data_IF_756052858901
#
_entry.id   IF_756052858901
#
_cell.length_a   1.000
_cell.length_b   1.000
_cell.length_c   1.000
_cell.angle_alpha   90.00
_cell.angle_beta   90.00
_cell.angle_gamma   90.00
#
_symmetry.space_group_name_H-M   'P 1'
#
loop_
_entity.id
_entity.type
_entity.pdbx_description
1 polymer ?
#
# COMPACT_ATOMS: atom_id res chain seq x y z
N UNK A 1 -6.39 28.74 -15.27
CA UNK A 1 -5.89 27.48 -14.68
C UNK A 1 -6.65 27.18 -13.95
N UNK A 2 -7.72 26.13 -14.05
CA UNK A 2 -9.06 25.29 -13.98
C UNK A 2 -8.73 24.00 -13.10
N UNK A 3 -8.29 23.68 -12.28
CA UNK A 3 -7.79 22.54 -11.60
C UNK A 3 -8.66 21.77 -10.45
N UNK A 4 -9.87 22.56 -10.13
CA UNK A 4 -10.14 22.27 -8.56
C UNK A 4 -10.87 20.93 -8.62
N UNK A 5 -11.55 20.41 -10.04
CA UNK A 5 -12.58 19.54 -9.39
C UNK A 5 -12.43 18.19 -10.24
N UNK A 6 -12.14 18.19 -11.43
CA UNK A 6 -11.06 16.87 -12.13
C UNK A 6 -9.77 16.49 -10.97
N UNK A 7 -9.24 16.98 -10.27
CA UNK A 7 -8.04 16.42 -9.11
C UNK A 7 -9.06 16.08 -8.16
N UNK A 8 -9.98 16.82 -7.93
CA UNK A 8 -10.44 16.11 -6.47
C UNK A 8 -11.43 15.02 -6.57
N UNK A 9 -12.10 14.73 -8.04
CA UNK A 9 -12.83 13.31 -8.52
C UNK A 9 -11.70 12.58 -8.98
N UNK A 10 -10.51 12.55 -8.90
CA UNK A 10 -9.56 11.54 -9.58
C UNK A 10 -8.50 11.32 -8.00
N UNK A 11 -9.22 12.27 -7.30
CA UNK A 11 -8.27 11.91 -6.47
C UNK A 11 -7.92 10.53 -5.44
N UNK A 12 -6.82 9.56 -5.54
CA UNK A 12 -6.68 8.57 -5.07
C UNK A 12 -8.19 8.45 -3.72
N UNK A 13 -8.32 9.41 -2.74
CA UNK A 13 -8.99 9.07 -1.52
C UNK A 13 -10.32 9.08 -2.30
N UNK A 14 -11.00 9.76 -2.80
CA UNK A 14 -12.03 9.75 -3.96
C UNK A 14 -13.12 8.35 -4.57
N UNK A 15 -11.83 7.72 -5.31
CA UNK A 15 -11.37 6.37 -5.73
C UNK A 15 -11.58 5.39 -4.37
N UNK A 16 -10.90 5.30 -3.78
CA UNK A 16 -11.02 4.39 -2.46
C UNK A 16 -12.21 4.54 -2.14
N UNK A 17 -12.29 5.32 -1.56
CA UNK A 17 -14.42 5.72 -0.84
C UNK A 17 -15.13 4.61 -2.20
N UNK A 18 -15.14 5.10 -3.31
CA UNK A 18 -15.87 4.47 -4.16
C UNK A 18 -15.96 3.38 -4.87
N UNK A 19 -14.80 2.38 -4.75
CA UNK A 19 -14.49 1.09 -4.39
C UNK A 19 -14.66 0.33 -3.41
N UNK A 20 -14.43 0.88 -1.88
CA UNK A 20 -14.99 0.86 -0.88
C UNK A 20 -16.36 0.30 -1.08
N UNK A 21 -17.42 1.53 -1.11
CA UNK A 21 -18.48 1.73 -1.13
C UNK A 21 -19.30 0.51 -2.67
N UNK A 22 -18.45 0.13 -3.72
CA UNK A 22 -18.74 -0.60 -4.91
C UNK A 22 -18.24 -1.91 -4.27
N UNK A 23 -17.58 -2.53 -3.12
CA UNK A 23 -16.91 -3.55 -2.49
C UNK A 23 -18.14 -4.34 -1.62
N UNK A 24 -18.85 -3.17 -0.69
CA UNK A 24 -19.86 -3.46 -0.12
C UNK A 24 -21.44 -3.68 -0.97
N UNK A 25 -21.61 -2.85 -1.48
CA UNK A 25 -22.44 -3.39 -2.41
C UNK A 25 -22.55 -4.57 -3.35
N UNK A 26 -21.37 -5.41 -3.73
CA UNK A 26 -21.05 -6.04 -4.17
C UNK A 26 -21.28 -7.55 -3.37
N UNK A 27 -20.95 -7.27 -1.80
CA UNK A 27 -20.86 -8.30 -0.72
C UNK A 27 -22.35 -8.28 -0.18
N UNK A 28 -23.17 -6.97 -0.40
CA UNK A 28 -24.57 -7.30 -0.39
C UNK A 28 -25.94 -8.12 -1.02
N UNK A 29 -25.18 -7.98 -2.75
CA UNK A 29 -25.63 -8.37 -4.05
C UNK A 29 -25.53 -9.93 -3.37
N UNK A 30 -24.29 -10.51 -3.05
CA UNK A 30 -23.73 -12.09 -2.87
C UNK A 30 -24.17 -12.65 -2.28
N UNK A 31 -24.82 -11.47 -1.18
CA UNK A 31 -25.62 -12.09 0.83
C UNK A 31 -27.25 -12.23 -0.35
N UNK A 32 -28.07 -11.12 -0.92
CA UNK A 32 -28.99 -11.57 -1.06
C UNK A 32 -29.28 -12.73 -2.26
N UNK A 33 -28.50 -13.02 -2.74
CA UNK A 33 -28.38 -14.54 -3.93
C UNK A 33 -28.27 -15.69 -2.79
N UNK A 34 -27.26 -15.82 -1.96
CA UNK A 34 -26.83 -16.54 -1.51
C UNK A 34 -28.36 -16.54 -0.15
N UNK A 35 -28.85 -15.62 0.38
CA UNK A 35 -30.09 -15.94 1.24
C UNK A 35 -31.13 -16.97 0.51
N UNK A 36 -31.56 -16.64 -1.10
CA UNK A 36 -32.39 -17.45 -1.56
C UNK A 36 -31.62 -18.23 -2.20
N UNK A 37 -30.79 -18.91 -2.20
CA UNK A 37 -29.91 -20.25 -2.53
C UNK A 37 -29.91 -20.74 -1.18
N UNK A 38 -29.58 -20.24 -0.21
CA UNK A 38 -30.33 -21.06 1.41
C UNK A 38 -31.41 -21.07 2.01
N UNK A 39 -32.20 -21.24 1.31
CA UNK A 39 -33.66 -20.22 1.79
C UNK A 39 -34.63 -22.16 1.99
N UNK A 40 -33.87 -23.17 0.92
CA UNK A 40 -34.76 -24.39 1.27
C UNK A 40 -33.45 -25.37 2.80
N UNK A 41 -32.50 -24.92 2.75
CA UNK A 41 -31.28 -25.53 3.67
C UNK A 41 -31.91 -24.88 5.09
N UNK A 42 -31.42 -23.88 5.32
CA UNK A 42 -31.74 -23.45 6.59
C UNK A 42 -33.09 -22.75 6.71
N UNK A 43 -33.65 -23.30 8.02
CA UNK A 43 -35.43 -22.54 8.63
C UNK A 43 -35.05 -21.61 9.19
N UNK A 44 -33.90 -21.54 9.97
CA UNK A 44 -33.95 -20.14 10.53
C UNK A 44 -33.36 -19.07 9.70
N UNK A 45 -34.33 -18.17 10.06
CA UNK A 45 -33.68 -16.78 8.81
C UNK A 45 -32.92 -15.99 9.59
N UNK A 46 -32.75 -15.60 10.93
CA UNK A 46 -31.30 -14.86 11.59
C UNK A 46 -30.41 -15.76 10.72
N UNK A 47 -29.98 -17.33 11.07
CA UNK A 47 -29.00 -17.68 11.05
C UNK A 47 -28.73 -17.78 9.30
N UNK A 48 -29.51 -17.55 8.36
CA UNK A 48 -29.28 -17.64 7.38
C UNK A 48 -28.56 -16.46 6.76
N UNK A 49 -29.25 -15.05 7.35
CA UNK A 49 -28.86 -13.87 6.78
C UNK A 49 -27.19 -13.90 7.23
N UNK A 50 -27.16 -13.83 8.96
CA UNK A 50 -25.75 -13.77 9.48
C UNK A 50 -24.50 -14.73 8.19
N UNK A 51 -25.21 -16.08 8.13
CA UNK A 51 -24.21 -16.86 7.06
C UNK A 51 -24.11 -16.44 5.40
N UNK A 52 -25.16 -15.70 5.19
CA UNK A 52 -25.03 -15.25 3.72
C UNK A 52 -24.13 -13.84 3.49
N UNK A 53 -24.25 -13.27 4.87
CA UNK A 53 -23.94 -11.66 5.29
C UNK A 53 -22.30 -11.95 5.07
N UNK A 54 -21.88 -12.82 6.05
CA UNK A 54 -20.65 -13.46 6.29
C UNK A 54 -19.85 -13.94 5.21
N UNK A 55 -20.26 -14.92 4.39
CA UNK A 55 -19.86 -15.31 3.15
C UNK A 55 -20.00 -14.32 2.42
N UNK A 56 -20.82 -13.70 1.65
CA UNK A 56 -20.98 -12.29 0.93
C UNK A 56 -19.78 -11.06 1.58
N UNK A 57 -19.45 -11.26 2.64
CA UNK A 57 -18.01 -10.25 2.61
C UNK A 57 -16.75 -11.24 2.71
N UNK A 58 -16.93 -12.47 2.91
CA UNK A 58 -15.51 -13.16 2.15
C UNK A 58 -15.15 -12.82 0.92
N UNK A 59 -16.17 -13.50 0.09
CA UNK A 59 -16.03 -13.15 -1.42
C UNK A 59 -16.02 -12.33 -2.06
N UNK A 60 -16.62 -10.94 -1.49
CA UNK A 60 -16.30 -9.81 -2.08
C UNK A 60 -14.81 -8.74 -1.42
N UNK A 61 -14.52 -9.42 -0.28
CA UNK A 61 -12.95 -8.83 -0.23
C UNK A 61 -12.38 -9.94 -0.96
N UNK A 62 -11.73 -11.12 -1.10
CA UNK A 62 -11.40 -12.11 -2.03
C UNK A 62 -11.13 -11.17 -3.62
N UNK A 63 -12.37 -11.11 -3.78
CA UNK A 63 -12.36 -10.30 -5.04
C UNK A 63 -11.34 -9.05 -5.14
N UNK A 64 -11.71 -8.08 -4.17
CA UNK A 64 -10.53 -7.28 -4.27
C UNK A 64 -8.92 -7.45 -4.27
N UNK A 65 -8.53 -8.26 -3.68
CA UNK A 65 -7.74 -8.90 -3.57
C UNK A 65 -7.09 -9.56 -4.75
N UNK A 66 -7.54 -10.22 -5.52
CA UNK A 66 -7.69 -11.09 -7.02
C UNK A 66 -7.32 -9.65 -7.78
N UNK A 67 -8.36 -8.44 -7.46
CA UNK A 67 -8.77 -7.60 -8.64
C UNK A 67 -7.21 -6.64 -8.46
N UNK A 68 -6.31 -6.35 -7.71
CA UNK A 68 -5.16 -5.81 -7.09
C UNK A 68 -4.05 -6.15 -7.14
N UNK A 69 -4.19 -8.15 -6.96
CA UNK A 69 -2.36 -8.45 -7.13
C UNK A 69 -2.78 -8.86 -8.47
N UNK A 70 -3.54 -9.43 -9.22
CA UNK A 70 -3.42 -9.86 -10.60
C UNK A 70 -2.75 -8.85 -11.32
N UNK A 71 -1.68 -9.62 -12.46
CA UNK A 71 -1.54 -8.96 -13.03
C UNK A 71 -1.82 -8.88 -14.67
N UNK A 72 -2.82 -10.00 -14.74
CA UNK A 72 -3.76 -10.43 -15.70
C UNK A 72 -4.40 -9.16 -16.24
N UNK A 73 -4.67 -8.84 -17.58
CA UNK A 73 -5.36 -7.14 -18.14
C UNK A 73 -6.91 -7.65 -18.24
N UNK A 74 -7.43 -9.40 -18.32
CA UNK A 74 -8.65 -9.54 -18.41
C UNK A 74 -9.28 -9.83 -17.22
N UNK A 75 -8.72 -9.45 -15.88
CA UNK A 75 -9.64 -10.10 -14.94
C UNK A 75 -10.60 -8.75 -14.01
N UNK A 76 -10.43 -7.64 -14.12
CA UNK A 76 -11.76 -6.54 -14.46
C UNK A 76 -13.00 -7.15 -15.47
N UNK A 77 -12.35 -7.31 -16.58
CA UNK A 77 -13.40 -7.64 -17.64
C UNK A 77 -14.14 -9.13 -16.90
N UNK A 78 -13.68 -10.30 -16.72
CA UNK A 78 -14.15 -11.64 -16.05
C UNK A 78 -15.30 -10.81 -14.75
N UNK A 79 -14.65 -10.16 -14.09
CA UNK A 79 -15.52 -9.65 -12.55
C UNK A 79 -17.09 -9.07 -13.67
N UNK A 80 -16.38 -7.98 -13.87
CA UNK A 80 -17.52 -6.97 -14.69
C UNK A 80 -18.50 -7.92 -15.35
N UNK A 81 -18.15 -9.04 -15.99
CA UNK A 81 -19.64 -9.87 -17.22
C UNK A 81 -20.06 -10.86 -15.70
N UNK A 82 -19.32 -11.11 -14.59
CA UNK A 82 -19.96 -11.97 -13.67
C UNK A 82 -20.99 -11.07 -12.75
N UNK A 83 -20.35 -9.85 -12.58
CA UNK A 83 -21.27 -9.14 -11.89
C UNK A 83 -22.77 -8.89 -12.74
N UNK A 84 -22.35 -8.33 -14.09
CA UNK A 84 -23.58 -8.61 -15.36
C UNK A 84 -24.44 -9.76 -15.18
N UNK A 85 -24.18 -10.71 -14.82
CA UNK A 85 -24.75 -11.99 -14.73
C UNK A 85 -25.24 -12.00 -13.62
N UNK A 86 -24.75 -11.79 -12.14
CA UNK A 86 -25.20 -12.45 -10.73
C UNK A 86 -26.34 -10.55 -10.91
N UNK A 87 -26.03 -9.63 -11.79
CA UNK A 87 -27.22 -8.77 -11.49
C UNK A 87 -28.86 -8.98 -12.13
N UNK A 88 -28.38 -9.66 -13.61
CA UNK A 88 -29.58 -10.43 -14.09
C UNK A 88 -29.95 -11.28 -13.28
N UNK A 89 -29.69 -12.12 -12.60
CA UNK A 89 -30.16 -12.94 -11.59
C UNK A 89 -30.86 -12.25 -10.21
N UNK A 90 -29.99 -11.20 -9.83
CA UNK A 90 -30.81 -10.41 -8.38
C UNK A 90 -32.02 -9.81 -8.80
N UNK A 91 -31.88 -9.11 -10.17
CA UNK A 91 -33.59 -8.97 -11.02
C UNK A 91 -34.51 -9.82 -11.13
N UNK A 92 -33.95 -10.96 -10.65
CA UNK A 92 -35.09 -11.75 -11.51
C UNK A 92 -35.40 -12.42 -13.14
N UNK A 93 -34.84 -11.59 -13.94
CA UNK A 93 -35.08 -11.14 -15.54
C UNK A 93 -35.85 -12.79 -16.13
N UNK A 94 -35.24 -13.81 -15.48
CA UNK A 94 -35.64 -14.96 -16.34
C UNK A 94 -37.09 -15.40 -16.04
N UNK A 95 -37.50 -14.80 -14.98
CA UNK A 95 -39.38 -14.68 -14.33
C UNK A 95 -39.88 -13.85 -14.82
N UNK A 96 -39.72 -12.30 -15.48
CA UNK A 96 -40.34 -11.54 -15.78
C UNK A 96 -41.29 -11.66 -17.56
N UNK A 97 -42.64 -11.46 -16.74
CA UNK A 97 -43.69 -11.85 -18.15
C UNK A 97 -43.75 -10.41 -19.18
N UNK A 98 -43.09 -9.67 -19.06
CA UNK A 98 -43.54 -8.21 -19.63
C UNK A 98 -42.15 -7.95 -20.28
N UNK A 99 -42.02 -7.77 -21.32
CA UNK A 99 -40.84 -7.50 -22.72
C UNK A 99 -40.10 -6.10 -22.10
N UNK A 100 -40.92 -5.68 -22.01
CA UNK A 100 -40.42 -3.68 -21.42
C UNK A 100 -39.53 -4.21 -19.69
N UNK A 101 -40.30 -4.48 -18.68
CA UNK A 101 -39.55 -4.86 -18.12
C UNK A 101 -37.86 -5.74 -17.96
N UNK A 102 -38.17 -6.65 -19.15
CA UNK A 102 -37.00 -7.43 -19.20
C UNK A 102 -35.50 -6.42 -19.71
N UNK A 103 -36.14 -5.50 -20.83
CA UNK A 103 -34.88 -4.81 -21.16
C UNK A 103 -34.89 -3.72 -20.23
N UNK A 104 -35.61 -3.31 -18.96
CA UNK A 104 -34.95 -1.91 -18.60
C UNK A 104 -34.19 -2.84 -17.55
N UNK A 105 -34.38 -3.70 -17.14
CA UNK A 105 -33.93 -4.42 -15.59
C UNK A 105 -32.63 -5.32 -16.42
N UNK A 106 -32.37 -5.42 -17.95
CA UNK A 106 -31.83 -5.56 -18.76
C UNK A 106 -30.48 -4.55 -18.53
N UNK A 107 -30.94 -3.85 -19.15
CA UNK A 107 -30.20 -2.18 -19.39
C UNK A 107 -29.41 -1.98 -17.98
N UNK A 108 -30.02 -1.55 -16.84
CA UNK A 108 -29.63 -1.45 -15.72
C UNK A 108 -28.37 -2.54 -15.50
N UNK A 109 -28.50 -3.70 -14.91
CA UNK A 109 -27.85 -4.95 -15.19
C UNK A 109 -26.11 -4.74 -15.55
N UNK A 110 -26.23 -4.20 -17.02
CA UNK A 110 -24.93 -4.20 -17.80
C UNK A 110 -24.39 -2.75 -17.80
N UNK A 111 -25.29 -1.34 -17.81
CA UNK A 111 -24.84 0.08 -17.11
C UNK A 111 -24.39 -0.31 -15.60
N UNK A 112 -24.57 -0.94 -14.48
CA UNK A 112 -24.08 -1.23 -13.01
C UNK A 112 -22.89 -1.97 -13.07
N UNK A 113 -23.12 -3.06 -14.07
CA UNK A 113 -21.62 -3.55 -13.93
C UNK A 113 -20.98 -2.74 -14.95
N UNK A 114 -20.98 -2.02 -15.75
CA UNK A 114 -20.10 -1.52 -16.49
C UNK A 114 -19.22 -0.30 -15.36
N UNK A 115 -20.05 0.39 -14.71
CA UNK A 115 -19.83 1.08 -13.90
C UNK A 115 -19.01 0.73 -12.66
N UNK A 116 -19.32 -0.83 -12.05
CA UNK A 116 -18.12 -1.40 -11.73
C UNK A 116 -16.81 -2.07 -12.39
N UNK A 117 -17.11 -2.20 -13.57
CA UNK A 117 -15.71 -2.37 -14.12
C UNK A 117 -14.62 -1.14 -14.32
N UNK A 118 -15.53 0.63 -14.94
CA UNK A 118 -14.83 1.33 -14.82
C UNK A 118 -13.78 1.84 -13.53
N UNK A 119 -14.82 1.42 -12.41
CA UNK A 119 -14.47 1.94 -11.02
C UNK A 119 -13.06 0.93 -10.57
N UNK A 120 -13.11 -0.01 -10.49
CA UNK A 120 -12.53 -1.23 -10.60
C UNK A 120 -11.25 -1.19 -11.24
N UNK A 121 -10.85 -0.78 -12.54
CA UNK A 121 -10.22 -0.61 -14.00
C UNK A 121 -9.03 0.83 -13.27
N UNK A 122 -9.92 1.71 -12.61
CA UNK A 122 -9.33 3.21 -12.54
C UNK A 122 -9.07 3.18 -10.94
N UNK A 123 -9.28 2.39 -10.55
CA UNK A 123 -8.76 1.77 -8.91
C UNK A 123 -7.37 0.75 -8.91
N UNK A 124 -7.52 -0.28 -9.69
CA UNK A 124 -6.58 -1.07 -9.84
C UNK A 124 -4.97 0.31 -10.35
N UNK A 125 -5.40 0.98 -11.53
CA UNK A 125 -4.11 1.89 -12.32
C UNK A 125 -3.92 2.75 -10.65
N UNK A 126 -4.70 3.71 -10.53
CA UNK A 126 -4.65 4.39 -9.17
C UNK A 126 -3.42 3.29 -8.24
N UNK A 127 -3.59 2.34 -7.70
CA UNK A 127 -3.36 1.69 -6.69
C UNK A 127 -1.71 1.46 -7.14
N UNK A 128 -1.61 0.77 -8.96
CA UNK A 128 -0.23 0.36 -8.80
C UNK A 128 0.68 1.45 -9.16
N UNK A 129 -0.46 2.70 -9.34
CA UNK A 129 0.86 3.89 -9.54
C UNK A 129 1.39 4.79 -8.14
N UNK A 130 0.24 4.34 -6.92
CA UNK A 130 1.20 4.77 -5.92
C UNK A 130 1.52 3.42 -5.23
N UNK A 131 1.74 2.90 -5.68
CA UNK A 131 2.86 1.21 -5.27
C UNK A 131 4.23 1.96 -5.45
N UNK A 132 4.38 2.36 -7.17
CA UNK A 132 5.10 2.86 -7.89
C UNK A 132 6.01 4.02 -7.20
N UNK A 133 5.10 5.05 -7.01
CA UNK A 133 5.44 6.07 -6.33
C UNK A 133 6.06 6.02 -5.26
N UNK A 134 5.88 5.02 -4.43
CA UNK A 134 5.97 4.65 -2.80
C UNK A 134 7.86 3.95 -3.52
N UNK A 135 8.02 3.20 -3.87
CA UNK A 135 9.15 1.63 -4.12
C UNK A 135 10.03 3.13 -4.90
N UNK A 136 9.78 4.16 -5.66
CA UNK A 136 10.47 5.37 -6.00
C UNK A 136 10.98 6.49 -5.35
N UNK A 137 10.29 6.42 -4.21
CA UNK A 137 10.81 7.24 -3.06
C UNK A 137 11.76 6.67 -2.08
N UNK A 138 11.47 4.99 -1.76
CA UNK A 138 12.21 4.46 -1.09
C UNK A 138 13.36 3.97 -1.93
N UNK A 139 13.28 4.08 -3.14
CA UNK A 139 15.04 4.10 -3.48
C UNK A 139 15.55 4.97 -3.42
N UNK A 140 14.76 6.54 -3.24
CA UNK A 140 15.58 7.41 -3.28
C UNK A 140 16.14 8.05 -2.49
N UNK A 141 15.54 7.10 -1.36
CA UNK A 141 16.30 7.35 0.22
C UNK A 141 17.22 6.51 0.72
N UNK A 142 17.51 5.36 -0.19
CA UNK A 142 18.01 4.25 -0.01
C UNK A 142 19.15 4.54 -0.16
N UNK A 143 19.09 5.44 -1.66
CA UNK A 143 20.53 6.44 -2.43
C UNK A 143 21.01 7.47 -1.51
N UNK A 144 20.32 7.96 -1.00
CA UNK A 144 20.67 9.22 -0.41
C UNK A 144 21.55 9.07 1.05
N UNK A 145 20.81 7.45 1.69
CA UNK A 145 21.29 6.72 2.69
C UNK A 145 22.50 6.52 1.99
N UNK A 146 23.03 5.73 1.60
CA UNK A 146 24.30 4.89 0.96
C UNK A 146 25.35 5.97 0.42
N UNK A 147 25.05 7.22 0.21
CA UNK A 147 25.79 8.53 -0.06
C UNK A 147 26.28 8.85 1.11
N UNK A 148 25.28 8.83 2.42
CA UNK A 148 25.50 9.91 3.51
C UNK A 148 26.36 8.49 4.26
N UNK A 149 26.44 7.36 4.06
CA UNK A 149 27.15 6.43 4.96
C UNK A 149 28.43 6.15 4.26
N UNK A 150 28.66 6.18 2.86
CA UNK A 150 29.78 6.71 2.33
C UNK A 150 30.75 8.19 3.12
N UNK A 151 30.05 9.20 3.24
CA UNK A 151 30.83 10.13 3.62
C UNK A 151 30.99 9.89 4.99
N UNK A 152 30.30 9.25 5.89
CA UNK A 152 30.46 8.93 6.83
C UNK A 152 31.94 8.19 7.18
N UNK A 153 31.96 7.70 6.57
CA UNK A 153 33.18 6.54 6.38
C UNK A 153 34.57 7.28 5.77
N UNK A 154 34.63 7.71 4.84
CA UNK A 154 35.39 8.79 4.69
C UNK A 154 35.96 9.53 5.94
N UNK A 155 34.92 10.58 6.28
CA UNK A 155 34.73 11.61 7.64
C UNK A 155 35.60 10.71 8.84
N UNK A 156 35.01 9.79 8.94
CA UNK A 156 35.51 8.77 9.65
C UNK A 156 37.49 8.19 9.72
N UNK A 157 37.43 7.89 8.31
CA UNK A 157 38.52 7.72 7.73
C UNK A 157 39.61 8.90 8.16
N UNK A 158 39.51 9.90 7.52
CA UNK A 158 40.19 11.23 8.23
C UNK A 158 40.29 11.37 9.33
N UNK A 159 39.70 11.09 10.09
CA UNK A 159 39.52 11.25 11.72
C UNK A 159 40.54 10.34 11.88
N UNK A 160 40.74 9.24 11.97
CA UNK A 160 41.39 7.88 12.04
C UNK A 160 43.04 8.49 11.90
N UNK A 161 43.38 9.21 10.90
CA UNK A 161 44.42 9.48 10.19
C UNK A 161 44.87 10.65 11.16
N UNK A 162 44.50 11.52 11.34
CA UNK A 162 44.44 13.17 12.31
C UNK A 162 44.76 12.14 13.67
N UNK A 163 44.11 11.47 14.85
CA UNK A 163 44.34 10.85 15.61
C UNK A 163 45.51 9.97 15.66
N UNK A 164 45.80 9.34 14.70
CA UNK A 164 47.05 9.05 14.18
C UNK A 164 48.70 10.13 14.69
N UNK A 165 48.47 11.17 15.03
CA UNK A 165 49.20 12.22 14.85
C UNK A 165 48.74 13.17 16.14
N UNK A 166 47.65 13.42 16.29
CA UNK A 166 47.39 14.04 17.66
C UNK A 166 47.60 13.38 19.05
N UNK A 167 47.99 14.35 19.84
CA UNK A 167 47.66 13.66 20.98
C UNK A 167 46.45 14.01 21.56
N UNK A 168 46.19 12.47 21.98
CA UNK A 168 44.82 12.63 23.04
C UNK A 168 44.93 13.34 24.22
N UNK A 169 45.95 13.90 24.94
CA UNK A 169 45.65 14.61 26.16
C UNK A 169 45.66 15.89 25.83
N UNK A 170 46.60 16.56 25.31
CA UNK A 170 46.62 18.02 25.12
C UNK A 170 46.00 18.34 23.68
N UNK A 171 45.68 17.69 23.09
CA UNK A 171 44.79 18.14 21.67
C UNK A 171 46.28 18.66 20.89
N UNK A 172 47.52 18.24 21.18
CA UNK A 172 48.51 19.16 19.89
C UNK A 172 48.73 18.01 18.95
N UNK A 173 48.82 18.49 17.59
CA UNK A 173 49.12 18.07 16.21
C UNK A 173 50.75 17.89 16.38
N UNK A 174 51.11 16.30 15.63
CA UNK A 174 52.87 16.27 15.74
C UNK A 174 53.25 15.46 14.01
N UNK A 175 54.06 16.30 13.71
CA UNK A 175 54.12 15.76 12.06
C UNK A 175 54.27 14.22 11.67
N UNK A 176 54.79 13.58 12.77
CA UNK A 176 54.73 11.99 12.88
C UNK A 176 54.71 11.44 13.48
N UNK A 177 54.17 9.67 13.30
CA UNK A 177 53.86 8.95 14.87
C UNK A 177 55.10 9.17 16.16
N UNK A 178 55.90 8.98 15.31
CA UNK A 178 57.08 9.24 15.83
C UNK A 178 57.61 10.04 16.90
N UNK A 179 57.22 11.28 16.81
CA UNK A 179 57.04 12.97 16.99
C UNK A 179 55.61 12.70 18.68
N UNK A 180 54.77 12.04 17.98
CA UNK A 180 53.52 11.57 18.94
C UNK A 180 54.13 11.37 20.34
N UNK A 181 55.01 9.84 20.07
CA UNK A 181 54.95 8.73 21.03
C UNK A 181 56.02 9.36 21.54
N UNK A 182 57.00 10.28 21.09
CA UNK A 182 58.09 11.05 22.30
C UNK A 182 57.55 11.86 22.72
N UNK A 183 56.40 13.03 22.38
CA UNK A 183 55.50 13.50 23.27
C UNK A 183 54.27 13.00 24.29
N UNK A 184 53.64 12.05 24.21
CA UNK A 184 52.80 11.10 24.71
C UNK A 184 53.41 10.62 26.20
N UNK A 185 54.71 10.19 26.00
CA UNK A 185 55.96 9.89 27.15
C UNK A 185 56.00 11.11 27.94
N UNK A 186 55.79 12.63 27.53
CA UNK A 186 56.30 13.77 28.53
C UNK A 186 55.34 14.56 28.48
N UNK A 187 54.14 14.84 28.00
CA UNK A 187 53.20 14.69 27.71
C UNK A 187 52.58 15.31 29.52
N UNK A 188 52.01 17.03 29.79
CA UNK A 188 51.85 17.32 31.25
C UNK A 188 50.67 17.10 31.49
N UNK A 189 50.13 16.77 30.53
CA UNK A 189 48.44 16.74 30.66
C UNK A 189 47.93 14.67 30.91
N UNK A 190 49.42 14.16 30.56
CA UNK A 190 49.23 12.80 30.69
C UNK A 190 48.84 12.09 32.00
N UNK A 191 48.16 11.63 33.09
CA UNK A 191 47.67 11.35 33.84
C UNK A 191 48.87 10.42 34.45
N UNK A 192 49.28 9.45 33.93
CA UNK A 192 51.03 8.85 34.29
C UNK A 192 52.02 10.28 34.67
N UNK A 193 52.44 10.68 34.15
CA UNK A 193 53.11 12.54 34.52
C UNK A 193 52.47 13.03 35.10
N UNK A 194 51.19 13.61 35.26
CA UNK A 194 50.90 14.23 36.58
C UNK A 194 51.41 13.42 37.53
N UNK A 195 52.71 13.90 38.56
CA UNK A 195 53.11 13.95 39.95
C UNK A 195 51.93 13.62 40.66
N UNK A 196 51.65 12.48 41.08
CA UNK A 196 50.87 12.39 42.36
C UNK A 196 51.73 13.18 43.93
N UNK A 197 50.81 14.76 43.37
CA UNK A 197 51.21 15.29 44.81
C UNK A 197 50.52 14.66 45.65
N UNK A 198 51.90 13.77 46.59
CA UNK A 198 51.20 13.56 48.03
C UNK A 198 52.67 14.54 48.65
#
# INVERSE_FOLDING_TARGET
MSYKLEDKMTSLRAVSIAVLLYIFGYALKISVLLVEVLNPIIPNIIVKFIAAGFTGVALSTGLLIVSVNDKNKYTPYVIALMDAVMLLLVFNILNSKSINETLTSSFISFFMAFIGYQLISVFVTKYKQTISEKQQAISEINIECSESLQELNELKRELREVKQTTCGFCEKEYSSKNALNAHVGRCKENPKNKKVAA
#
